data_IF_175721470321
#
_entry.id   IF_175721470321
#
_cell.length_a   1.000
_cell.length_b   1.000
_cell.length_c   1.000
_cell.angle_alpha   90.00
_cell.angle_beta   90.00
_cell.angle_gamma   90.00
#
_symmetry.space_group_name_H-M   'P 1'
#
loop_
_entity.id
_entity.type
_entity.pdbx_description
1 polymer ?
#
# COMPACT_ATOMS: atom_id res chain seq x y z
N UNK A 1 23.73 13.50 11.62
CA UNK A 1 22.50 12.32 11.20
C UNK A 1 23.68 11.21 10.29
N UNK A 2 23.16 10.13 10.90
CA UNK A 2 23.95 9.20 10.59
C UNK A 2 22.64 8.22 8.93
N UNK A 3 23.44 8.25 7.79
CA UNK A 3 21.89 8.04 7.37
C UNK A 3 22.57 6.31 6.22
N UNK A 4 23.40 6.20 6.53
CA UNK A 4 23.71 4.35 6.80
C UNK A 4 22.57 3.52 7.24
N UNK A 5 22.25 2.03 6.91
CA UNK A 5 21.42 1.67 7.21
C UNK A 5 22.71 0.79 8.42
N UNK A 6 21.45 0.41 9.60
CA UNK A 6 22.29 -0.81 10.44
C UNK A 6 22.23 -1.98 10.13
N UNK A 7 23.39 -2.59 10.66
CA UNK A 7 23.98 -3.94 10.15
C UNK A 7 22.75 -5.35 10.00
N UNK A 8 21.68 -5.24 10.98
CA UNK A 8 20.62 -5.48 10.98
C UNK A 8 19.39 -5.17 10.05
N UNK A 9 19.20 -3.76 9.24
CA UNK A 9 18.46 -3.49 8.27
C UNK A 9 18.88 -3.81 6.93
N UNK A 10 20.51 -3.87 6.85
CA UNK A 10 21.57 -4.24 5.76
C UNK A 10 20.84 -5.94 5.50
N UNK A 11 20.99 -6.63 6.79
CA UNK A 11 21.00 -7.68 6.70
C UNK A 11 19.77 -8.24 6.41
N UNK A 12 18.65 -7.65 6.73
CA UNK A 12 16.91 -7.85 6.30
C UNK A 12 16.79 -7.66 4.76
N UNK A 13 17.47 -6.87 4.21
CA UNK A 13 17.47 -6.03 2.32
C UNK A 13 17.95 -6.97 2.10
N UNK A 14 19.13 -7.68 2.28
CA UNK A 14 19.58 -8.47 1.64
C UNK A 14 18.84 -9.81 1.49
N UNK A 15 17.93 -10.41 2.60
CA UNK A 15 16.92 -11.50 2.87
C UNK A 15 15.87 -11.11 1.78
N UNK A 16 15.75 -9.78 1.54
CA UNK A 16 14.73 -9.46 0.92
C UNK A 16 14.74 -9.48 -0.70
N UNK A 17 15.86 -8.85 -0.91
CA UNK A 17 16.74 -9.19 -2.72
C UNK A 17 16.12 -10.55 -3.21
N UNK A 18 16.96 -11.54 -2.00
CA UNK A 18 17.10 -12.59 -2.22
C UNK A 18 15.50 -13.32 -2.47
N UNK A 19 14.83 -13.08 -1.61
CA UNK A 19 13.37 -13.63 -1.94
C UNK A 19 12.81 -13.48 -3.01
N UNK A 20 12.83 -11.77 -3.28
CA UNK A 20 12.03 -11.13 -4.52
C UNK A 20 13.18 -11.45 -5.65
N UNK A 21 13.71 -11.89 -5.62
CA UNK A 21 14.64 -12.35 -6.82
C UNK A 21 13.88 -13.68 -7.44
N UNK A 22 14.24 -14.72 -5.93
CA UNK A 22 13.32 -16.13 -6.31
C UNK A 22 11.96 -16.42 -6.64
N UNK A 23 11.38 -15.69 -5.80
CA UNK A 23 9.76 -15.74 -5.44
C UNK A 23 8.97 -15.01 -6.51
N UNK A 24 9.22 -13.86 -6.80
CA UNK A 24 8.19 -12.20 -6.74
C UNK A 24 8.70 -11.93 -8.22
N UNK A 25 10.41 -11.87 -8.72
CA UNK A 25 10.59 -11.27 -10.29
C UNK A 25 10.07 -12.37 -11.46
N UNK A 26 10.20 -13.63 -10.68
CA UNK A 26 9.96 -14.74 -12.00
C UNK A 26 8.35 -14.93 -12.63
N UNK A 27 7.61 -14.27 -11.53
CA UNK A 27 5.92 -14.69 -12.08
C UNK A 27 5.13 -13.33 -12.16
N UNK A 28 5.85 -12.09 -12.21
CA UNK A 28 5.31 -10.85 -11.71
C UNK A 28 4.83 -10.31 -13.36
N UNK A 29 5.64 -10.88 -14.75
CA UNK A 29 4.32 -10.41 -15.73
C UNK A 29 3.06 -11.47 -15.94
N UNK A 30 3.62 -12.86 -15.40
CA UNK A 30 2.46 -13.92 -15.62
C UNK A 30 1.10 -13.50 -14.99
N UNK A 31 1.38 -12.79 -13.60
CA UNK A 31 0.14 -12.83 -12.55
C UNK A 31 -0.21 -11.24 -13.21
N UNK A 32 0.53 -10.41 -14.03
CA UNK A 32 -0.07 -9.36 -14.24
C UNK A 32 -1.18 -9.42 -15.62
N UNK A 33 -0.42 -10.19 -16.58
CA UNK A 33 -1.71 -10.57 -17.51
C UNK A 33 -2.54 -11.35 -17.21
N UNK A 34 -2.45 -12.24 -16.17
CA UNK A 34 -3.49 -13.30 -16.03
C UNK A 34 -4.47 -13.15 -14.91
N UNK A 35 -4.10 -11.44 -14.54
CA UNK A 35 -4.81 -10.94 -13.43
C UNK A 35 -4.99 -11.58 -12.00
N UNK A 36 -4.31 -12.35 -11.52
CA UNK A 36 -4.11 -13.37 -10.31
C UNK A 36 -3.47 -12.78 -9.11
N UNK A 37 -3.94 -13.13 -8.11
CA UNK A 37 -3.37 -12.53 -6.58
C UNK A 37 -1.95 -13.76 -6.78
N UNK A 38 -1.11 -12.93 -6.00
CA UNK A 38 -0.03 -13.54 -6.12
C UNK A 38 0.10 -14.62 -4.46
N UNK A 39 -0.89 -15.34 -4.80
CA UNK A 39 -1.24 -16.23 -3.49
C UNK A 39 0.02 -17.25 -2.83
N UNK A 40 0.71 -17.69 -3.81
CA UNK A 40 1.76 -18.82 -3.30
C UNK A 40 3.04 -18.02 -3.22
N UNK A 41 3.13 -16.36 -3.70
CA UNK A 41 4.34 -16.05 -2.49
C UNK A 41 3.75 -15.10 -1.41
N UNK A 42 2.50 -15.04 -1.37
CA UNK A 42 2.50 -14.21 0.01
C UNK A 42 2.04 -16.04 1.12
N UNK A 43 1.66 -16.86 0.52
CA UNK A 43 2.40 -18.12 1.24
C UNK A 43 3.88 -18.33 1.80
N UNK A 44 4.91 -17.91 0.57
CA UNK A 44 6.12 -18.18 1.20
C UNK A 44 6.92 -16.94 2.09
N UNK A 45 6.15 -15.99 1.68
CA UNK A 45 6.22 -14.65 2.55
C UNK A 45 6.11 -14.91 3.62
N UNK A 46 4.91 -15.43 3.86
CA UNK A 46 4.08 -15.75 5.58
C UNK A 46 5.36 -16.48 6.48
N UNK A 47 5.62 -18.01 5.22
CA UNK A 47 7.01 -18.52 5.81
C UNK A 47 8.05 -17.96 6.59
N UNK A 48 8.56 -16.49 5.90
CA UNK A 48 9.92 -15.66 6.02
C UNK A 48 9.26 -14.62 7.17
N UNK A 49 8.05 -14.68 7.96
CA UNK A 49 7.76 -13.33 8.58
C UNK A 49 7.30 -12.13 8.25
N UNK A 50 7.23 -12.17 6.72
CA UNK A 50 6.73 -10.68 5.96
C UNK A 50 5.27 -10.58 6.14
N UNK A 51 4.32 -11.46 6.44
CA UNK A 51 2.94 -11.09 6.79
C UNK A 51 2.70 -10.54 8.24
N UNK A 52 3.73 -10.60 9.06
CA UNK A 52 3.44 -10.14 10.38
C UNK A 52 4.69 -9.52 10.80
N UNK A 53 5.34 -8.27 9.35
CA UNK A 53 6.45 -7.81 9.30
C UNK A 53 6.86 -6.96 10.68
N UNK A 54 5.98 -6.26 10.81
CA UNK A 54 6.06 -5.11 12.09
C UNK A 54 5.00 -5.38 13.17
N UNK A 55 4.47 -6.95 13.73
CA UNK A 55 3.82 -7.33 14.58
C UNK A 55 5.00 -7.62 15.73
N UNK A 56 4.57 -7.68 16.95
CA UNK A 56 5.30 -7.97 17.73
C UNK A 56 5.57 -9.91 17.80
N UNK A 57 6.99 -9.85 18.11
CA UNK A 57 6.62 -11.18 18.65
C UNK A 57 5.98 -12.39 19.54
N UNK A 58 5.16 -11.47 20.15
CA UNK A 58 4.17 -12.31 20.73
C UNK A 58 2.93 -12.30 20.26
N UNK A 59 2.83 -12.01 19.14
CA UNK A 59 1.80 -12.03 18.23
C UNK A 59 2.60 -12.96 16.83
N UNK A 60 3.28 -13.45 17.23
CA UNK A 60 4.26 -14.23 15.90
C UNK A 60 4.81 -13.11 14.69
N UNK A 61 5.32 -12.63 15.19
CA UNK A 61 5.91 -10.98 13.99
C UNK A 61 7.02 -11.14 14.10
N UNK A 62 7.58 -10.28 13.34
CA UNK A 62 9.16 -10.47 13.00
C UNK A 62 9.80 -9.05 13.52
N UNK A 63 8.58 -8.24 13.94
CA UNK A 63 9.24 -6.59 14.73
C UNK A 63 10.10 -6.18 14.52
N UNK A 64 10.21 -6.01 12.73
CA UNK A 64 10.81 -5.05 12.15
C UNK A 64 10.23 -3.74 12.48
N UNK A 65 11.47 -2.66 12.29
CA UNK A 65 11.35 -1.56 12.42
C UNK A 65 10.76 -0.74 11.64
N UNK A 66 10.25 0.39 11.21
CA UNK A 66 9.80 1.21 9.89
C UNK A 66 10.38 0.85 8.42
N UNK A 67 12.06 1.23 8.91
CA UNK A 67 13.14 1.27 7.68
C UNK A 67 13.15 0.18 7.12
N UNK A 68 13.25 -0.94 7.96
CA UNK A 68 13.25 -2.24 7.70
C UNK A 68 12.00 -2.69 7.38
N UNK A 69 10.75 -2.17 7.31
CA UNK A 69 9.81 -2.73 6.96
C UNK A 69 9.34 -1.75 5.37
N UNK A 70 9.67 -0.12 5.60
CA UNK A 70 9.95 0.13 3.94
C UNK A 70 10.75 -0.53 2.90
N UNK A 71 12.06 -1.00 3.48
CA UNK A 71 13.11 -1.59 2.35
C UNK A 71 12.29 -2.94 1.65
N UNK A 72 11.58 -3.61 2.86
CA UNK A 72 11.05 -5.09 2.51
C UNK A 72 10.02 -4.40 1.26
N UNK A 73 9.03 -3.56 1.44
CA UNK A 73 8.16 -2.63 0.41
C UNK A 73 8.40 -2.43 -1.10
N UNK A 74 9.53 -1.41 -0.95
CA UNK A 74 10.31 -0.89 -2.15
C UNK A 74 11.38 -2.32 -2.74
N UNK A 75 11.81 -3.27 -1.85
CA UNK A 75 12.42 -4.25 -2.66
C UNK A 75 11.22 -5.04 -3.39
N UNK A 76 9.92 -5.39 -3.03
CA UNK A 76 9.11 -6.43 -3.70
C UNK A 76 8.56 -5.27 -4.72
N UNK A 77 8.51 -4.11 -4.65
CA UNK A 77 7.87 -3.20 -6.02
C UNK A 77 8.70 -3.40 -6.93
N UNK A 78 10.19 -3.29 -6.98
CA UNK A 78 11.22 -3.52 -7.75
C UNK A 78 11.12 -4.16 -9.06
N UNK A 79 9.98 -5.49 -8.26
CA UNK A 79 9.92 -6.44 -8.69
C UNK A 79 8.52 -6.72 -9.75
N UNK A 80 7.47 -6.80 -8.71
CA UNK A 80 6.08 -6.29 -8.33
C UNK A 80 5.20 -5.68 -7.78
N UNK A 81 5.46 -4.89 -8.00
CA UNK A 81 4.43 -3.84 -7.47
C UNK A 81 2.76 -4.14 -6.88
N UNK A 82 2.41 -5.00 -7.33
CA UNK A 82 0.89 -5.44 -7.02
C UNK A 82 1.23 -6.33 -6.04
N UNK A 83 2.20 -7.10 -5.53
CA UNK A 83 2.55 -8.02 -4.50
C UNK A 83 2.74 -7.10 -3.21
N UNK A 84 3.71 -6.01 -3.58
CA UNK A 84 3.48 -4.95 -2.19
C UNK A 84 2.84 -4.44 -1.65
N UNK A 85 1.92 -4.23 -2.73
CA UNK A 85 0.34 -3.69 -2.28
C UNK A 85 -0.28 -4.45 -1.71
N UNK A 86 -0.29 -5.80 -1.88
CA UNK A 86 -1.23 -6.78 -1.33
C UNK A 86 -0.84 -6.95 0.12
N UNK A 87 0.54 -7.52 0.03
CA UNK A 87 1.34 -7.15 1.78
C UNK A 87 0.98 -5.69 2.18
N UNK A 88 1.58 -4.84 1.46
CA UNK A 88 1.09 -3.48 2.31
C UNK A 88 -0.48 -3.50 2.83
N UNK A 89 -1.17 -3.54 1.70
CA UNK A 89 -2.94 -3.74 2.33
C UNK A 89 -2.88 -4.70 3.52
N UNK A 90 -2.51 -5.78 3.84
CA UNK A 90 -2.50 -6.29 5.26
C UNK A 90 -1.84 -5.88 6.08
N UNK A 91 -0.46 -5.68 5.90
CA UNK A 91 0.46 -5.67 7.52
C UNK A 91 -0.41 -3.75 7.88
N UNK A 92 -0.05 -3.09 6.87
CA UNK A 92 -0.22 -1.00 6.95
C UNK A 92 -1.75 -0.76 7.67
N UNK A 93 -2.55 -1.45 6.61
CA UNK A 93 -3.69 -0.96 6.71
C UNK A 93 -4.76 -1.84 7.73
N UNK A 94 -4.95 -3.13 8.04
CA UNK A 94 -5.50 -4.42 8.73
C UNK A 94 -4.62 -4.45 10.22
N UNK A 95 -3.80 -5.11 10.39
CA UNK A 95 -3.05 -5.80 11.34
C UNK A 95 -2.94 -4.80 12.10
N UNK A 96 -1.81 -3.86 11.70
CA UNK A 96 -1.49 -2.83 12.80
C UNK A 96 -2.39 -2.41 13.32
N UNK A 97 -3.84 -2.05 12.67
CA UNK A 97 -5.45 -1.67 13.14
C UNK A 97 -6.21 -2.23 14.15
N UNK A 98 -5.69 -3.60 14.02
CA UNK A 98 -5.69 -4.65 15.42
C UNK A 98 -4.58 -3.88 16.23
N UNK A 99 -3.64 -4.06 16.01
CA UNK A 99 -2.94 -4.28 16.82
C UNK A 99 -2.69 -2.78 18.08
N UNK A 100 -3.24 -1.70 17.26
CA UNK A 100 -2.80 -0.58 17.78
C UNK A 100 -4.35 -0.12 18.47
N UNK A 101 -5.82 -0.89 18.21
CA UNK A 101 -6.95 -0.54 18.65
C UNK A 101 -7.71 -1.68 19.16
N UNK A 102 -7.22 -2.56 18.84
CA UNK A 102 -7.69 -3.82 19.19
C UNK A 102 -7.85 -4.49 21.23
N UNK A 103 -8.59 -4.96 21.35
CA UNK A 103 -8.46 -5.26 22.98
C UNK A 103 -7.82 -6.73 22.50
N UNK A 104 -7.32 -7.11 23.90
CA UNK A 104 -6.66 -8.09 24.24
C UNK A 104 -7.18 -9.41 23.37
N UNK A 105 -8.33 -9.65 23.07
CA UNK A 105 -8.89 -10.42 23.15
C UNK A 105 -8.95 -10.79 21.34
N UNK A 106 -9.13 -9.46 21.00
CA UNK A 106 -9.07 -9.63 19.43
C UNK A 106 -7.72 -9.79 18.88
N UNK A 107 -6.52 -9.12 19.99
CA UNK A 107 -5.20 -9.43 19.30
C UNK A 107 -4.60 -10.79 19.39
N UNK A 108 -5.33 -11.07 20.36
CA UNK A 108 -4.73 -13.03 20.74
C UNK A 108 -5.50 -13.74 19.58
N UNK A 109 -6.83 -13.25 18.87
CA UNK A 109 -7.31 -14.41 17.92
C UNK A 109 -6.89 -13.65 16.41
N UNK A 110 -6.94 -12.57 16.49
CA UNK A 110 -6.12 -12.33 14.85
C UNK A 110 -4.90 -12.05 14.31
N UNK A 111 -4.08 -11.53 15.11
CA UNK A 111 -2.56 -11.54 14.89
C UNK A 111 -1.76 -12.68 14.54
N UNK A 112 -2.01 -13.64 15.43
CA UNK A 112 -1.38 -14.98 15.20
C UNK A 112 -1.58 -15.23 13.63
N UNK A 113 -3.10 -16.04 13.25
CA UNK A 113 -3.30 -15.99 11.65
C UNK A 113 -2.74 -15.11 10.95
N UNK A 114 -2.80 -13.89 10.96
CA UNK A 114 -2.38 -12.58 9.96
C UNK A 114 -0.85 -13.13 9.55
N UNK A 115 -0.06 -13.11 10.98
CA UNK A 115 0.68 -13.19 10.58
C UNK A 115 1.52 -14.53 10.07
N UNK A 116 0.63 -16.01 10.50
CA UNK A 116 1.15 -17.01 9.72
C UNK A 116 0.37 -16.78 8.13
N UNK A 117 0.00 -15.84 7.39
CA UNK A 117 -0.77 -15.94 6.49
C UNK A 117 -2.16 -17.07 6.35
N UNK A 118 -2.54 -17.10 7.00
CA UNK A 118 -3.78 -18.18 7.13
C UNK A 118 -5.00 -16.91 6.89
N UNK A 119 -4.95 -15.96 7.51
CA UNK A 119 -6.14 -14.98 7.21
C UNK A 119 -5.18 -13.87 6.63
N UNK A 120 -5.92 -13.44 5.45
CA UNK A 120 -5.32 -12.31 5.10
C UNK A 120 -6.39 -10.97 4.91
N UNK A 121 -6.40 -9.63 5.33
CA UNK A 121 -7.32 -8.70 5.76
C UNK A 121 -7.43 -7.69 4.90
N UNK A 122 -8.47 -7.41 4.51
CA UNK A 122 -8.90 -6.38 3.55
C UNK A 122 -9.54 -5.35 3.82
N UNK A 123 -9.20 -3.72 3.97
CA UNK A 123 -9.27 -2.45 4.96
C UNK A 123 -10.73 -1.97 3.83
N UNK A 124 -11.76 -2.23 4.27
CA UNK A 124 -13.08 -1.42 3.61
C UNK A 124 -13.18 -0.25 3.94
N UNK A 125 -12.96 1.36 3.55
CA UNK A 125 -13.89 2.42 4.00
C UNK A 125 -14.61 3.08 2.81
N UNK A 126 -14.08 3.09 1.59
CA UNK A 126 -14.25 3.58 0.79
C UNK A 126 -15.73 3.20 0.06
N UNK A 127 -16.68 3.53 -0.62
CA UNK A 127 -17.80 4.08 -0.65
C UNK A 127 -18.09 4.34 -2.40
N UNK A 128 -19.36 4.21 -3.39
CA UNK A 128 -19.42 4.85 -4.28
C UNK A 128 -19.39 5.79 -4.53
N UNK A 129 -19.98 6.73 -3.29
CA UNK A 129 -20.57 8.33 -3.49
C UNK A 129 -19.75 9.17 -2.38
N UNK A 130 -18.36 8.12 -1.61
CA UNK A 130 -17.20 8.61 -0.60
C UNK A 130 -16.13 7.82 -0.76
N UNK A 131 -15.49 8.74 -1.56
CA UNK A 131 -14.08 8.48 -1.77
C UNK A 131 -13.07 9.59 -1.60
N UNK A 132 -12.80 10.88 -1.51
CA UNK A 132 -12.05 11.70 -1.43
C UNK A 132 -12.39 11.91 0.37
N UNK A 133 -14.03 12.03 0.32
CA UNK A 133 -15.03 12.85 1.17
C UNK A 133 -15.48 11.16 2.12
N UNK A 134 -14.33 10.73 2.38
CA UNK A 134 -14.21 9.39 2.65
C UNK A 134 -15.08 9.16 4.57
N UNK A 135 -15.18 10.40 5.05
CA UNK A 135 -16.25 10.49 6.19
C UNK A 135 -17.23 10.66 6.04
N UNK A 136 -17.61 11.04 4.96
CA UNK A 136 -19.42 10.94 4.08
C UNK A 136 -19.99 9.74 3.66
N UNK A 137 -19.63 8.77 4.68
CA UNK A 137 -19.71 6.90 4.26
C UNK A 137 -21.29 7.10 4.51
N UNK A 138 -21.89 6.55 3.88
CA UNK A 138 -23.48 6.02 4.11
C UNK A 138 -23.91 4.31 4.46
N UNK A 139 -22.58 3.88 4.58
CA UNK A 139 -22.72 2.28 5.17
C UNK A 139 -23.27 2.46 6.86
N UNK A 140 -24.27 1.83 6.96
CA UNK A 140 -24.74 2.10 8.55
C UNK A 140 -24.40 0.68 9.21
N UNK A 141 -24.00 1.31 11.23
CA UNK A 141 -23.89 0.21 12.01
C UNK A 141 -25.34 0.89 12.93
N UNK A 142 -26.01 -0.61 12.50
CA UNK A 142 -27.26 -0.51 13.53
C UNK A 142 -27.30 -1.64 14.88
N UNK A 143 -27.37 -1.18 15.92
CA UNK A 143 -27.29 -2.06 17.32
C UNK A 143 -28.44 -3.11 17.41
N UNK A 144 -28.09 -4.51 17.43
CA UNK A 144 -29.16 -5.41 17.44
C UNK A 144 -28.90 -6.47 19.08
N UNK A 145 -29.42 -5.93 19.64
CA UNK A 145 -28.98 -6.65 21.29
C UNK A 145 -27.24 -6.71 21.64
N UNK A 146 -26.78 -8.03 21.38
CA UNK A 146 -25.42 -8.16 21.54
C UNK A 146 -24.41 -7.95 20.30
N UNK A 147 -25.28 -7.87 18.70
CA UNK A 147 -24.60 -7.83 17.49
C UNK A 147 -24.78 -6.28 17.37
N UNK A 148 -24.18 -6.09 15.88
CA UNK A 148 -24.66 -4.88 15.06
C UNK A 148 -25.10 -5.77 13.48
N UNK A 149 -25.82 -4.67 13.04
CA UNK A 149 -26.23 -5.29 11.24
C UNK A 149 -25.68 -3.97 10.61
N UNK A 150 -25.04 -4.42 9.93
CA UNK A 150 -23.87 -3.72 8.95
C UNK A 150 -24.91 -3.81 7.34
N UNK A 151 -25.43 -2.64 6.95
CA UNK A 151 -26.31 -2.40 5.74
C UNK A 151 -25.56 -1.17 4.48
N UNK A 152 -24.60 -1.67 3.84
CA UNK A 152 -24.01 -0.79 3.06
C UNK A 152 -23.09 -1.24 1.91
N UNK A 153 -22.66 -0.97 0.69
CA UNK A 153 -21.59 -1.11 0.07
C UNK A 153 -20.51 -0.49 0.17
N UNK A 154 -19.12 -1.27 0.14
CA UNK A 154 -17.89 -0.78 -0.05
C UNK A 154 -17.25 -1.23 -1.38
N UNK A 155 -16.73 -0.33 -1.47
CA UNK A 155 -16.02 -0.37 -2.94
C UNK A 155 -14.38 -0.05 -3.04
N UNK A 156 -13.71 -0.65 -4.19
CA UNK A 156 -11.81 -0.35 -4.55
C UNK A 156 -11.76 -1.22 -3.44
N UNK A 157 -11.97 -2.01 -2.49
CA UNK A 157 -11.76 -2.71 -1.44
C UNK A 157 -10.20 -3.65 -2.17
N UNK A 158 -9.07 -3.56 -1.76
CA UNK A 158 -8.00 -4.48 -2.23
C UNK A 158 -8.18 -5.80 -0.87
N UNK A 159 -7.36 -6.63 -2.11
CA UNK A 159 -7.26 -8.06 -0.86
C UNK A 159 -8.53 -8.70 -0.79
N UNK A 160 -9.46 -7.93 -1.71
CA UNK A 160 -11.46 -8.62 -1.29
C UNK A 160 -11.30 -10.25 -1.33
N UNK A 161 -11.07 -10.21 -2.53
CA UNK A 161 -11.12 -12.10 -2.97
C UNK A 161 -10.50 -12.54 -2.04
N UNK A 162 -9.08 -12.53 -1.95
CA UNK A 162 -8.01 -13.32 -0.90
C UNK A 162 -8.42 -12.87 0.60
N UNK A 163 -9.48 -12.20 0.85
CA UNK A 163 -9.77 -11.65 2.77
C UNK A 163 -10.11 -12.79 3.18
N UNK A 164 -9.39 -12.92 4.20
CA UNK A 164 -10.15 -13.80 5.29
C UNK A 164 -11.08 -13.01 6.48
N UNK A 165 -10.75 -11.82 6.61
CA UNK A 165 -11.36 -10.69 7.11
C UNK A 165 -10.77 -9.29 6.91
N UNK A 166 -12.07 -8.46 7.03
CA UNK A 166 -12.47 -7.29 6.51
C UNK A 166 -12.86 -6.09 7.60
N UNK A 167 -11.71 -5.10 7.66
CA UNK A 167 -12.20 -4.04 8.53
C UNK A 167 -12.97 -2.95 7.53
N UNK A 168 -14.40 -3.28 8.30
CA UNK A 168 -15.50 -2.31 7.36
C UNK A 168 -15.19 -1.25 8.27
N UNK A 169 -15.99 -0.22 7.93
CA UNK A 169 -16.16 1.51 8.35
C UNK A 169 -17.42 1.61 7.92
N UNK A 170 -18.17 1.89 9.22
CA UNK A 170 -19.89 2.32 9.00
C UNK A 170 -20.17 3.05 9.73
N UNK A 171 -21.32 4.15 9.66
CA UNK A 171 -21.67 4.83 10.41
C UNK A 171 -22.58 4.35 12.06
N UNK A 172 -22.28 3.81 12.65
CA UNK A 172 -22.91 4.10 13.92
C UNK A 172 -23.37 5.41 14.76
N UNK A 173 -24.15 4.83 15.58
CA UNK A 173 -24.42 5.97 16.77
C UNK A 173 -23.59 7.34 17.28
N UNK A 174 -22.54 7.65 17.24
CA UNK A 174 -21.75 7.56 18.31
C UNK A 174 -20.35 8.62 17.36
N UNK A 175 -21.09 8.35 15.72
CA UNK A 175 -19.77 8.31 14.70
C UNK A 175 -19.68 7.15 14.10
N UNK A 176 -18.33 7.50 13.31
CA UNK A 176 -17.87 6.31 12.28
C UNK A 176 -17.19 5.17 13.15
N UNK A 177 -17.55 4.27 12.75
CA UNK A 177 -17.20 3.19 13.72
C UNK A 177 -16.39 2.04 13.05
N UNK A 178 -15.93 1.10 13.69
CA UNK A 178 -14.46 0.30 12.30
C UNK A 178 -15.16 -1.29 13.17
N UNK A 179 -15.21 -2.23 12.23
CA UNK A 179 -15.75 -3.64 12.61
C UNK A 179 -14.73 -4.67 12.37
N UNK A 180 -14.12 -5.22 12.59
CA UNK A 180 -13.70 -6.77 11.94
C UNK A 180 -14.55 -7.88 11.55
N UNK A 181 -14.79 -7.46 10.48
CA UNK A 181 -15.77 -8.73 9.64
C UNK A 181 -15.20 -10.21 9.08
N UNK A 182 -15.54 -11.29 9.75
CA UNK A 182 -14.81 -12.35 8.75
C UNK A 182 -15.78 -12.78 7.85
N UNK A 183 -14.61 -13.64 6.68
CA UNK A 183 -15.24 -13.62 5.48
C UNK A 183 -16.60 -14.10 4.99
N UNK A 184 -17.18 -15.20 5.90
CA UNK A 184 -18.26 -15.81 5.97
C UNK A 184 -19.23 -15.63 7.14
N UNK A 185 -19.55 -14.12 7.06
CA UNK A 185 -20.39 -13.75 8.08
C UNK A 185 -22.11 -13.82 7.28
N UNK A 186 -22.85 -13.86 7.58
CA UNK A 186 -24.17 -13.90 7.09
C UNK A 186 -24.40 -12.45 6.49
N UNK A 187 -24.41 -12.50 5.26
CA UNK A 187 -25.10 -10.74 5.05
C UNK A 187 -23.87 -9.94 4.11
N UNK A 188 -22.69 -10.87 4.30
CA UNK A 188 -21.39 -9.96 3.54
C UNK A 188 -21.33 -10.87 1.92
N UNK A 189 -21.16 -10.13 0.74
CA UNK A 189 -21.09 -10.19 -0.28
C UNK A 189 -19.98 -10.21 -0.86
N UNK A 190 -19.05 -10.93 -1.09
CA UNK A 190 -18.06 -10.01 -1.83
C UNK A 190 -18.16 -10.61 -3.55
N UNK A 191 -18.13 -9.17 -4.42
CA UNK A 191 -18.32 -9.02 -5.86
C UNK A 191 -17.38 -9.48 -6.56
N UNK A 192 -17.39 -9.05 -7.54
CA UNK A 192 -16.65 -9.70 -8.72
C UNK A 192 -15.28 -8.55 -8.81
N UNK A 193 -14.07 -8.91 -9.06
CA UNK A 193 -12.67 -7.81 -9.24
C UNK A 193 -13.10 -7.40 -10.41
N UNK A 194 -12.83 -5.66 -10.24
CA UNK A 194 -12.94 -4.74 -10.91
C UNK A 194 -11.92 -4.70 -11.93
N UNK A 195 -11.82 -4.48 -13.38
CA UNK A 195 -10.58 -4.80 -14.21
C UNK A 195 -10.02 -3.29 -13.94
N UNK A 196 -8.33 -3.51 -13.60
CA UNK A 196 -7.93 -2.01 -13.37
C UNK A 196 -7.17 -1.58 -14.78
N UNK A 197 -5.98 -0.27 -14.45
CA UNK A 197 -5.45 -0.43 -15.64
C UNK A 197 -3.92 -1.26 -15.56
N UNK A 198 -3.74 -0.48 -13.77
CA UNK A 198 -2.10 -1.58 -13.27
C UNK A 198 -2.41 -2.35 -12.30
N UNK A 199 -1.64 -2.65 -11.56
CA UNK A 199 -2.25 -3.28 -10.20
C UNK A 199 -2.81 -4.42 -10.02
N UNK A 200 -2.60 -5.21 -11.72
CA UNK A 200 -3.68 -6.06 -11.69
C UNK A 200 -3.61 -7.10 -11.35
N UNK A 201 -2.62 -7.56 -10.03
CA UNK A 201 -2.52 -8.91 -9.63
C UNK A 201 -2.92 -8.74 -8.35
N UNK A 202 -3.68 -7.03 -8.20
CA UNK A 202 -4.25 -6.90 -7.03
C UNK A 202 -5.74 -6.93 -6.52
N UNK A 203 -6.85 -8.03 -6.36
CA UNK A 203 -8.05 -7.74 -6.26
C UNK A 203 -8.56 -6.79 -5.52
N UNK A 204 -9.35 -5.90 -6.37
CA UNK A 204 -9.89 -4.92 -5.99
C UNK A 204 -11.41 -5.24 -6.32
N UNK A 205 -12.26 -5.58 -5.27
CA UNK A 205 -13.64 -6.09 -4.79
C UNK A 205 -14.51 -4.97 -4.62
N UNK A 206 -15.64 -4.80 -4.98
CA UNK A 206 -17.24 -4.20 -4.05
C UNK A 206 -17.47 -5.36 -3.14
N UNK A 207 -18.20 -4.29 -2.24
CA UNK A 207 -18.24 -5.32 -0.44
C UNK A 207 -19.88 -5.13 -0.83
N UNK A 208 -20.97 -6.33 -1.06
CA UNK A 208 -22.22 -5.77 -0.45
C UNK A 208 -22.36 -6.49 1.06
N UNK A 209 -23.18 -5.47 1.95
CA UNK A 209 -23.56 -5.95 3.30
C UNK A 209 -25.08 -5.83 3.57
N UNK A 210 -25.75 -6.15 3.37
CA UNK A 210 -27.21 -6.77 3.65
C UNK A 210 -27.60 -7.39 4.69
N UNK A 211 -27.89 -7.10 5.72
CA UNK A 211 -28.21 -6.75 7.21
C UNK A 211 -26.65 -7.82 7.67
N UNK A 212 -25.86 -7.48 7.48
CA UNK A 212 -24.43 -9.04 8.09
C UNK A 212 -23.97 -8.35 9.30
N UNK A 213 -24.66 -9.74 9.54
CA UNK A 213 -24.92 -9.70 11.26
C UNK A 213 -23.45 -9.93 12.21
N UNK A 214 -22.93 -8.72 12.60
CA UNK A 214 -21.33 -8.93 13.47
C UNK A 214 -21.34 -8.54 15.04
N UNK A 215 -21.00 -9.49 15.66
CA UNK A 215 -20.85 -9.23 17.06
C UNK A 215 -20.51 -7.45 17.53
N UNK A 216 -21.16 -7.32 18.39
CA UNK A 216 -20.23 -6.16 19.34
C UNK A 216 -19.29 -6.09 19.94
N UNK A 217 -18.45 -7.26 20.28
CA UNK A 217 -17.60 -7.88 20.26
C UNK A 217 -16.20 -7.60 19.48
N UNK A 218 -16.73 -7.27 17.89
CA UNK A 218 -15.86 -7.56 17.07
C UNK A 218 -15.41 -5.98 16.58
N UNK A 219 -16.71 -4.57 17.16
CA UNK A 219 -15.92 -3.64 16.73
C UNK A 219 -14.16 -3.46 17.63
N UNK A 220 -13.82 -2.51 16.60
CA UNK A 220 -12.57 -2.27 16.61
C UNK A 220 -12.33 -0.89 17.45
N UNK A 221 -11.78 -0.56 18.88
CA UNK A 221 -11.90 0.49 19.27
C UNK A 221 -13.39 0.81 19.69
N UNK A 222 -13.31 2.38 20.65
CA UNK A 222 -14.62 2.65 21.07
C UNK A 222 -15.34 3.30 20.14
N UNK A 223 -16.48 3.11 20.80
CA UNK A 223 -17.75 3.83 19.84
C UNK A 223 -17.12 5.38 19.45
N UNK A 224 -17.54 5.23 17.80
CA UNK A 224 -17.89 6.74 17.07
C UNK A 224 -15.55 6.64 17.36
N UNK A 225 -14.80 5.89 17.73
CA UNK A 225 -13.62 6.07 16.93
C UNK A 225 -12.92 5.63 15.65
N UNK A 226 -13.62 5.19 14.94
CA UNK A 226 -13.81 4.75 13.17
C UNK A 226 -12.61 5.95 12.78
N UNK A 227 -13.10 7.01 12.56
CA UNK A 227 -12.63 8.04 12.03
C UNK A 227 -11.05 8.13 12.27
N UNK A 228 -10.73 8.11 13.60
CA UNK A 228 -9.28 7.47 14.18
C UNK A 228 -8.35 6.87 13.96
N UNK A 229 -9.02 5.57 13.51
CA UNK A 229 -8.59 4.08 13.16
C UNK A 229 -8.19 4.54 11.79
N UNK A 230 -9.43 4.61 11.07
CA UNK A 230 -9.22 4.96 9.36
C UNK A 230 -7.81 5.73 9.08
N UNK A 231 -7.81 6.98 9.65
CA UNK A 231 -6.81 7.97 9.55
C UNK A 231 -5.49 7.52 10.13
N UNK A 232 -4.95 6.49 10.91
CA UNK A 232 -4.18 6.20 11.32
C UNK A 232 -3.50 4.66 10.41
N UNK A 233 -4.30 4.27 10.08
CA UNK A 233 -3.97 3.40 9.23
C UNK A 233 -3.35 3.71 7.50
N UNK A 234 -4.38 4.89 7.19
CA UNK A 234 -3.85 5.44 5.53
C UNK A 234 -2.51 6.03 6.26
N UNK A 235 -2.34 6.97 6.87
CA UNK A 235 -0.80 7.17 7.16
C UNK A 235 0.35 6.49 6.91
N UNK A 236 -0.08 5.40 8.04
CA UNK A 236 0.99 3.99 7.50
C UNK A 236 1.16 3.22 6.07
N UNK A 237 -0.62 3.45 5.60
CA UNK A 237 -0.29 3.17 4.16
C UNK A 237 0.16 3.98 3.26
N UNK A 238 0.23 5.20 3.48
CA UNK A 238 1.18 6.06 2.39
C UNK A 238 2.74 6.05 2.62
N UNK A 239 3.04 5.60 3.56
CA UNK A 239 4.43 5.54 4.16
C UNK A 239 4.76 4.35 3.01
N UNK A 240 3.77 2.78 3.17
CA UNK A 240 4.10 1.49 2.61
C UNK A 240 4.68 1.97 0.74
N UNK A 241 2.92 3.20 0.08
CA UNK A 241 2.90 3.47 -0.90
C UNK A 241 3.99 3.95 -1.42
N UNK A 242 4.54 4.67 -0.48
CA UNK A 242 5.54 5.56 -0.86
C UNK A 242 6.90 4.98 -0.88
N UNK A 243 6.95 4.01 -0.55
CA UNK A 243 8.01 2.51 -0.56
C UNK A 243 7.99 1.92 -1.77
N UNK A 244 7.01 1.88 -2.43
CA UNK A 244 6.51 1.11 -3.46
C UNK A 244 6.54 1.61 -4.49
N UNK A 245 6.30 3.18 -4.75
CA UNK A 245 6.91 4.14 -5.55
C UNK A 245 8.32 4.46 -5.30
N UNK A 246 8.91 4.11 -4.59
CA UNK A 246 10.23 4.36 -4.73
C UNK A 246 11.01 2.99 -5.23
N UNK A 247 10.91 2.10 -5.18
CA UNK A 247 11.25 0.39 -5.44
C UNK A 247 10.68 0.55 -7.11
N UNK A 248 9.36 0.90 -7.83
CA UNK A 248 9.15 0.87 -9.07
C UNK A 248 9.82 1.91 -9.85
N UNK A 249 10.21 2.98 -9.13
CA UNK A 249 10.63 4.14 -10.20
C UNK A 249 12.27 3.47 -10.24
N UNK A 250 12.52 3.23 -8.85
CA UNK A 250 14.48 2.51 -9.13
C UNK A 250 14.45 1.28 -10.16
N UNK A 251 13.69 0.33 -10.25
CA UNK A 251 14.23 -1.02 -11.21
C UNK A 251 13.50 0.28 -12.52
N UNK A 252 12.58 0.84 -12.56
CA UNK A 252 12.46 1.58 -14.22
C UNK A 252 13.57 2.46 -14.73
N UNK A 253 14.70 3.04 -13.91
CA UNK A 253 15.98 3.63 -14.18
C UNK A 253 16.85 2.35 -14.82
N UNK A 254 16.67 1.64 -14.08
CA UNK A 254 17.84 0.62 -13.76
C UNK A 254 17.43 -0.26 -15.26
N UNK A 255 16.14 -0.36 -15.72
CA UNK A 255 15.74 -1.45 -17.05
C UNK A 255 15.98 -0.64 -18.04
N UNK A 256 15.63 0.80 -18.23
CA UNK A 256 15.94 1.61 -18.94
C UNK A 256 17.04 1.57 -19.25
N UNK A 257 18.69 2.14 -18.28
CA UNK A 257 19.71 1.87 -18.44
C UNK A 257 20.32 1.34 -18.84
N UNK A 258 20.13 -0.41 -18.61
CA UNK A 258 20.24 -1.35 -19.30
C UNK A 258 19.92 -1.68 -20.86
N UNK A 259 18.82 -1.17 -20.76
CA UNK A 259 18.25 -0.91 -22.42
C UNK A 259 19.74 0.00 -23.24
N UNK A 260 19.55 1.04 -23.21
CA UNK A 260 20.07 1.97 -23.73
C UNK A 260 21.69 1.60 -23.90
N UNK A 261 22.06 0.29 -22.82
CA UNK A 261 23.89 -0.03 -23.08
C UNK A 261 23.63 -0.88 -23.89
N UNK A 262 22.93 -1.58 -24.29
CA UNK A 262 22.59 -2.46 -25.74
C UNK A 262 22.02 -2.15 -26.77
N UNK A 263 21.19 -1.19 -26.55
CA UNK A 263 20.23 -0.59 -27.66
C UNK A 263 21.14 0.15 -28.87
N UNK A 264 21.56 0.16 -29.75
CA UNK A 264 22.62 0.69 -30.79
C UNK A 264 21.42 1.24 -32.07
N UNK A 265 21.92 3.07 -32.07
CA UNK A 265 21.30 3.77 -33.01
C UNK A 265 22.32 5.05 -33.13
N UNK A 266 22.50 5.19 -34.71
CA UNK A 266 23.26 5.94 -35.38
C UNK A 266 24.89 5.25 -35.13
N UNK A 267 25.46 4.00 -34.82
CA UNK A 267 26.28 3.69 -34.86
C UNK A 267 26.69 3.34 -33.37
N UNK A 268 26.05 4.05 -32.11
CA UNK A 268 26.44 3.57 -30.86
C UNK A 268 25.43 3.22 -30.21
N UNK A 269 25.75 2.51 -28.79
CA UNK A 269 24.90 2.70 -27.60
C UNK A 269 24.01 4.09 -27.77
N UNK A 270 22.39 3.80 -27.54
CA UNK A 270 21.98 5.22 -27.18
C UNK A 270 22.21 5.74 -25.77
N UNK A 271 22.51 5.21 -24.84
CA UNK A 271 23.70 5.41 -23.94
C UNK A 271 24.19 6.71 -23.88
N UNK A 272 25.15 7.04 -24.94
CA UNK A 272 26.15 7.82 -25.47
C UNK A 272 25.00 8.88 -25.70
N UNK A 273 23.99 9.20 -26.19
CA UNK A 273 23.57 10.18 -26.08
C UNK A 273 23.11 10.98 -25.38
N UNK A 274 23.47 12.66 -25.44
CA UNK A 274 23.31 12.95 -24.26
C UNK A 274 21.27 13.45 -23.77
N UNK A 275 20.83 13.71 -24.87
CA UNK A 275 19.68 13.34 -24.50
C UNK A 275 19.16 12.30 -23.42
N UNK A 276 19.60 11.02 -24.03
CA UNK A 276 19.31 9.87 -22.80
C UNK A 276 19.65 9.82 -21.48
N UNK A 277 21.23 10.48 -21.43
CA UNK A 277 21.55 10.56 -20.55
C UNK A 277 21.02 11.46 -19.26
N UNK A 278 20.36 12.30 -19.54
CA UNK A 278 19.91 13.77 -19.15
C UNK A 278 18.43 12.72 -18.85
N UNK A 279 18.21 12.00 -19.36
CA UNK A 279 16.49 11.68 -18.82
C UNK A 279 16.82 10.74 -17.79
N UNK A 280 17.83 9.96 -17.89
CA UNK A 280 18.35 9.20 -16.41
C UNK A 280 18.74 9.82 -15.48
N UNK A 281 19.24 10.97 -15.57
CA UNK A 281 20.21 11.73 -14.26
C UNK A 281 19.14 12.31 -13.90
N UNK A 282 17.75 12.72 -14.60
CA UNK A 282 17.03 13.70 -13.71
C UNK A 282 15.98 12.49 -13.24
N UNK A 283 15.77 11.27 -13.98
CA UNK A 283 15.23 10.13 -12.83
C UNK A 283 15.62 9.48 -11.89
N UNK A 284 17.03 9.72 -11.88
CA UNK A 284 17.68 8.99 -10.85
C UNK A 284 17.58 9.96 -9.51
N UNK A 285 18.12 11.19 -10.15
CA UNK A 285 18.05 12.50 -8.75
C UNK A 285 16.76 12.41 -8.17
N UNK A 286 15.40 12.11 -8.59
CA UNK A 286 14.09 12.35 -8.16
C UNK A 286 14.08 10.80 -7.30
N UNK A 287 14.71 9.76 -8.22
CA UNK A 287 14.52 8.65 -6.92
C UNK A 287 15.44 8.91 -5.62
N UNK A 288 17.02 9.50 -5.83
CA UNK A 288 17.48 9.63 -4.40
C UNK A 288 16.54 10.21 -3.92
N UNK A 289 16.60 11.64 -4.01
CA UNK A 289 15.27 12.52 -3.17
C UNK A 289 14.29 11.84 -2.34
N UNK A 290 13.37 10.87 -3.13
CA UNK A 290 12.31 10.34 -2.69
C UNK A 290 12.78 8.93 -1.84
N UNK A 291 13.79 8.74 -1.81
CA UNK A 291 14.59 7.76 -1.13
C UNK A 291 14.82 8.11 0.49
N UNK A 292 15.82 9.32 0.50
CA UNK A 292 15.25 9.84 2.07
C UNK A 292 14.17 10.44 2.36
N UNK A 293 12.76 10.82 1.61
CA UNK A 293 12.05 10.58 2.63
C UNK A 293 11.11 9.95 2.86
N UNK A 294 11.08 9.24 2.23
CA UNK A 294 10.32 7.54 2.42
C UNK A 294 11.38 6.72 3.73
N UNK A 295 12.68 6.79 3.99
CA UNK A 295 13.24 6.39 5.34
C UNK A 295 12.97 6.73 6.05
N UNK A 296 12.64 8.14 5.83
CA UNK A 296 12.77 9.42 7.09
C UNK A 296 11.42 9.35 7.65
N UNK A 297 10.01 9.35 6.96
CA UNK A 297 8.61 8.96 7.15
C UNK A 297 8.51 7.68 8.36
N UNK A 298 9.09 6.89 7.34
CA UNK A 298 9.11 5.29 8.33
C UNK A 298 9.91 5.27 9.73
N UNK A 299 10.53 6.03 9.93
CA UNK A 299 11.79 6.16 10.67
C UNK A 299 10.85 7.25 11.98
N UNK A 300 10.42 8.02 11.47
CA UNK A 300 9.72 9.26 12.37
C UNK A 300 8.33 8.10 12.91
N UNK A 301 7.79 7.33 11.87
CA UNK A 301 6.49 6.55 12.43
C UNK A 301 6.76 5.85 13.65
N UNK A 302 8.23 4.83 14.21
CA UNK A 302 8.50 4.46 15.06
C UNK A 302 8.71 5.41 16.03
N UNK A 303 9.16 6.98 16.08
CA UNK A 303 9.27 7.52 16.82
C UNK A 303 8.45 7.80 17.85
N UNK A 304 7.11 7.27 17.74
CA UNK A 304 5.54 7.68 18.18
C UNK A 304 5.75 9.09 18.55
N UNK A 305 6.04 9.81 17.28
CA UNK A 305 5.91 11.24 17.16
C UNK A 305 4.50 11.19 16.49
N UNK A 306 4.01 12.53 15.89
CA UNK A 306 2.85 12.58 14.50
C UNK A 306 3.47 12.72 13.70
N UNK A 307 3.23 11.86 12.65
CA UNK A 307 3.80 11.39 11.52
C UNK A 307 3.46 11.75 10.22
N UNK A 308 1.75 12.48 10.88
CA UNK A 308 0.30 12.32 9.53
C UNK A 308 0.84 13.70 8.87
N UNK A 309 1.51 14.44 8.91
CA UNK A 309 2.17 15.51 7.94
C UNK A 309 3.08 14.94 6.65
N UNK A 310 4.45 14.22 7.71
CA UNK A 310 5.31 13.40 6.74
C UNK A 310 4.67 12.35 5.31
N UNK A 311 3.59 11.86 6.04
CA UNK A 311 2.87 10.48 5.66
C UNK A 311 2.75 11.14 4.53
N UNK A 312 1.73 12.24 4.37
CA UNK A 312 1.03 13.05 3.23
C UNK A 312 2.03 13.78 2.17
N UNK A 313 3.16 14.34 2.88
CA UNK A 313 4.50 14.74 1.77
C UNK A 313 5.16 13.38 0.93
N UNK A 314 5.26 12.31 1.62
CA UNK A 314 6.21 11.54 0.89
C UNK A 314 5.45 10.90 0.01
N UNK A 315 4.00 10.58 0.04
CA UNK A 315 3.07 9.76 -0.78
C UNK A 315 3.09 10.83 -1.45
N UNK A 316 2.50 12.28 -1.52
CA UNK A 316 2.56 13.13 -2.96
C UNK A 316 3.49 13.00 -3.64
N UNK A 317 5.18 13.50 -2.98
CA UNK A 317 6.13 13.29 -4.15
C UNK A 317 6.46 12.30 -4.32
N UNK A 318 6.10 10.95 -4.13
CA UNK A 318 6.11 9.62 -4.17
C UNK A 318 5.52 9.32 -5.80
N UNK A 319 4.00 9.49 -5.58
CA UNK A 319 3.33 9.93 -7.04
C UNK A 319 3.44 10.79 -8.24
N UNK A 320 4.57 11.98 -7.53
CA UNK A 320 4.40 12.68 -8.68
C UNK A 320 5.99 11.73 -9.18
N UNK A 321 7.12 11.33 -8.29
CA UNK A 321 8.49 10.81 -8.77
C UNK A 321 7.76 9.52 -9.85
N UNK A 322 7.00 8.53 -9.22
CA UNK A 322 7.17 7.25 -9.91
C UNK A 322 6.06 7.42 -11.42
N UNK A 323 5.43 8.38 -11.20
CA UNK A 323 5.15 8.70 -12.75
C UNK A 323 5.96 9.41 -13.59
N UNK A 324 6.66 10.69 -13.13
CA UNK A 324 7.62 11.17 -13.75
C UNK A 324 9.13 10.22 -14.37
N UNK A 325 9.28 9.57 -13.26
CA UNK A 325 10.27 8.66 -13.79
C UNK A 325 9.96 7.50 -14.78
N UNK A 326 8.97 6.62 -14.20
CA UNK A 326 8.19 5.80 -15.32
C UNK A 326 7.76 6.03 -16.86
N UNK A 327 7.15 7.44 -16.92
CA UNK A 327 6.96 8.00 -18.12
C UNK A 327 8.08 8.41 -19.01
N UNK A 328 9.49 8.64 -18.24
CA UNK A 328 10.76 8.96 -18.92
C UNK A 328 11.27 7.65 -19.57
N UNK A 329 11.10 6.68 -18.44
CA UNK A 329 11.76 5.66 -18.71
C UNK A 329 11.15 4.62 -20.13
N UNK A 330 9.68 5.29 -20.40
CA UNK A 330 9.30 4.50 -21.35
C UNK A 330 9.80 5.26 -22.75
N UNK A 331 9.80 6.50 -22.25
CA UNK A 331 10.65 7.37 -23.69
C UNK A 331 12.08 7.39 -24.03
N UNK A 332 12.73 6.31 -22.97
CA UNK A 332 14.65 6.29 -23.17
C UNK A 332 14.12 4.91 -23.91
N UNK A 333 13.46 3.52 -23.62
CA UNK A 333 13.14 2.19 -24.53
C UNK A 333 12.27 2.59 -26.04
N UNK A 334 11.52 3.60 -26.15
CA UNK A 334 10.80 4.54 -27.33
C UNK A 334 9.84 3.44 -27.30
N UNK A 335 9.63 2.54 -28.73
CA UNK A 335 8.83 1.98 -28.68
C UNK A 335 8.59 0.37 -28.15
N UNK A 336 9.96 -0.15 -27.94
CA UNK A 336 10.28 -0.97 -26.68
C UNK A 336 9.54 -1.06 -25.17
N UNK A 337 9.68 -0.04 -24.74
CA UNK A 337 9.10 1.10 -23.56
C UNK A 337 7.51 0.92 -23.20
N UNK A 338 6.68 0.90 -24.77
CA UNK A 338 4.95 0.51 -25.31
C UNK A 338 5.04 -0.67 -24.94
N UNK A 339 5.79 -1.55 -25.44
CA UNK A 339 5.02 -3.24 -25.47
C UNK A 339 5.06 -4.04 -24.33
N UNK A 340 4.64 -4.65 -24.10
CA UNK A 340 3.86 -5.80 -22.75
C UNK A 340 4.75 -6.70 -22.88
N UNK A 341 5.72 -7.05 -23.93
CA UNK A 341 7.19 -7.90 -23.79
C UNK A 341 7.98 -7.27 -23.12
N UNK A 342 8.01 -5.87 -22.92
CA UNK A 342 9.29 -5.22 -21.85
C UNK A 342 8.30 -5.20 -20.37
N UNK A 343 9.15 -5.06 -19.35
CA UNK A 343 8.28 -4.93 -17.88
C UNK A 343 7.90 -3.25 -17.56
N UNK A 344 8.70 -2.64 -18.56
CA UNK A 344 8.41 -1.32 -18.60
C UNK A 344 7.10 -0.47 -19.04
N UNK A 345 6.16 -1.75 -19.62
CA UNK A 345 4.71 -1.14 -20.18
C UNK A 345 3.49 -1.91 -18.42
N UNK A 346 3.77 -2.45 -17.77
CA UNK A 346 3.45 -2.84 -16.73
C UNK A 346 3.89 -1.73 -15.27
N UNK A 347 5.21 -1.71 -15.58
CA UNK A 347 5.62 -0.51 -14.15
C UNK A 347 5.11 0.72 -14.21
N UNK A 348 4.96 1.06 -15.86
CA UNK A 348 4.42 2.58 -15.74
C UNK A 348 2.21 2.75 -15.74
N UNK A 349 1.85 1.34 -15.82
CA UNK A 349 0.48 1.55 -15.45
C UNK A 349 0.22 1.05 -14.14
N UNK A 350 1.27 0.23 -13.36
CA UNK A 350 0.95 -0.21 -11.81
C UNK A 350 1.49 1.44 -11.08
N UNK A 351 2.70 2.64 -11.45
CA UNK A 351 2.87 3.40 -11.11
C UNK A 351 1.89 4.82 -11.12
N UNK A 352 0.65 4.56 -11.79
CA UNK A 352 0.20 5.47 -12.30
C UNK A 352 -1.37 5.01 -11.06
N UNK A 353 -1.37 4.20 -10.44
CA UNK A 353 -1.84 3.90 -8.81
C UNK A 353 -1.91 4.83 -8.04
N UNK A 354 -0.84 5.50 -7.75
CA UNK A 354 0.15 5.76 -6.87
C UNK A 354 -0.29 7.35 -6.51
N UNK A 355 -0.91 8.04 -7.77
CA UNK A 355 -1.67 8.81 -7.69
C UNK A 355 -3.49 9.07 -7.00
N UNK A 356 -3.66 8.43 -6.73
CA UNK A 356 -5.40 8.11 -6.50
C UNK A 356 -5.18 7.24 -5.29
N UNK A 357 -4.58 5.71 -5.18
CA UNK A 357 -5.25 5.44 -3.86
C UNK A 357 -3.98 5.36 -2.40
N UNK A 358 -5.03 4.78 -1.52
CA UNK A 358 -4.61 5.72 -0.08
C UNK A 358 -5.08 7.21 -0.29
N UNK A 359 -5.60 7.46 -1.07
CA UNK A 359 -6.01 9.05 -1.14
C UNK A 359 -5.41 9.87 -2.01
N UNK A 360 -6.11 10.38 -2.93
CA UNK A 360 -5.71 11.19 -4.20
C UNK A 360 -4.66 12.10 -3.84
N UNK A 361 -3.27 12.60 -4.88
CA UNK A 361 -2.47 13.63 -4.57
C UNK A 361 -2.92 14.60 -4.23
N UNK A 362 -3.89 15.53 -4.45
CA UNK A 362 -4.82 16.89 -4.13
C UNK A 362 -5.14 16.88 -2.64
N UNK A 363 -5.60 15.38 -2.23
CA UNK A 363 -5.85 15.24 -0.76
C UNK A 363 -4.28 15.48 0.46
N UNK A 364 -4.25 14.95 -0.37
CA UNK A 364 -2.38 15.47 0.50
C UNK A 364 -1.70 16.84 0.33
N UNK A 365 -1.64 17.20 -0.39
CA UNK A 365 -1.45 18.43 -0.98
C UNK A 365 -2.27 19.62 -0.03
N UNK A 366 -3.61 19.39 -0.21
CA UNK A 366 -4.34 19.81 0.59
C UNK A 366 -3.67 19.81 2.52
N UNK A 367 -3.88 18.87 2.50
CA UNK A 367 -3.04 18.83 3.78
C UNK A 367 -1.67 19.15 4.60
N UNK A 368 -0.94 18.77 3.46
CA UNK A 368 0.70 19.72 3.24
C UNK A 368 -0.16 21.13 3.49
N UNK A 369 -0.87 21.94 3.04
CA UNK A 369 -0.99 23.16 2.66
C UNK A 369 -1.71 23.69 4.19
N UNK A 370 -2.74 22.76 4.76
CA UNK A 370 -3.59 23.08 5.99
C UNK A 370 -2.12 23.72 7.22
N UNK A 371 -1.19 22.37 7.13
CA UNK A 371 -0.22 22.41 8.01
C UNK A 371 0.71 24.13 8.40
N UNK A 372 0.82 24.67 6.61
CA UNK A 372 1.43 26.38 7.03
C UNK A 372 0.41 27.03 6.90
N UNK A 373 -1.09 26.75 6.75
CA UNK A 373 -1.50 28.20 6.64
C UNK A 373 -2.65 28.14 8.44
N UNK A 374 -2.17 26.86 8.92
CA UNK A 374 -2.92 26.75 10.50
C UNK A 374 -1.87 28.00 11.10
N UNK A 375 -0.62 27.36 10.86
CA UNK A 375 0.22 28.43 11.90
C UNK A 375 -0.15 30.04 11.26
N UNK A 376 -0.29 30.47 10.67
CA UNK A 376 -0.40 31.47 10.00
C UNK A 376 -2.18 31.86 10.35
N UNK A 377 -2.83 31.06 11.30
CA UNK A 377 -4.27 31.02 11.68
C UNK A 377 -5.45 30.97 10.70
N UNK A 378 -5.50 30.34 9.73
CA UNK A 378 -6.08 30.62 8.31
C UNK A 378 -6.55 28.95 8.35
N UNK A 379 -7.59 28.50 8.58
CA UNK A 379 -8.27 26.93 8.45
C UNK A 379 -8.53 26.90 7.31
N UNK A 380 -8.10 25.99 6.05
CA UNK A 380 -8.78 25.47 5.17
C UNK A 380 -9.33 23.61 5.18
N UNK A 381 -10.41 23.81 4.50
CA UNK A 381 -11.09 22.38 4.63
C UNK A 381 -11.15 21.98 3.09
N UNK A 382 -10.96 21.00 2.72
CA UNK A 382 -10.88 19.99 1.55
C UNK A 382 -12.37 20.21 0.46
#
# INVERSE_FOLDING_TARGET
MDFTLSEEQQMFHAMFRDFSAKEVAPIAEEIDHEEKPPLDVLRKAANQGFLGATLPEDYFGAELDGVSYALLIETLAKDCMSTAVTLATHVSLVAMSILAHGTDAQKEEWLPLMAAGEVIGAFALTEPDAGSDAMALQTRATPDGDDCLLDGVKTWVANGEIAGIFLVFAQGPEGIEAYLVPKDTPGLTVGYREPTLGLRSVTFNTLYLEGCRVPQANRLGEPGEGQTVAQQAQDRMAIALAAAGLGVSEESVDVAAQFATERVQFGVPIAKKQAIQSYVAQALTEVEALRYLVYHAAWLADQGSDFSFDASVVKAFSAHVASSVTNRMVQVMGGYGYMEDYPMARKYRDARALGIIGGPTELHDVRIAQRIFADLDLEITP
#
